data_IF_500937621219
#
_entry.id   IF_500937621219
#
_cell.length_a   1.000
_cell.length_b   1.000
_cell.length_c   1.000
_cell.angle_alpha   90.00
_cell.angle_beta   90.00
_cell.angle_gamma   90.00
#
_symmetry.space_group_name_H-M   'P 1'
#
loop_
_entity.id
_entity.type
_entity.pdbx_description
1 polymer ?
#
# COMPACT_ATOMS: atom_id res chain seq x y z
N UNK A 1 -59.72 18.72 11.80
CA UNK A 1 -59.38 20.14 10.79
C UNK A 1 -58.11 19.57 9.85
N UNK A 2 -57.82 19.47 8.71
CA UNK A 2 -56.59 18.98 8.22
C UNK A 2 -56.21 20.75 7.72
N UNK A 3 -54.92 21.20 8.50
CA UNK A 3 -54.69 22.14 8.01
C UNK A 3 -53.31 22.41 6.89
N UNK A 4 -53.50 22.25 5.58
CA UNK A 4 -53.14 22.27 4.57
C UNK A 4 -52.55 23.85 4.44
N UNK A 5 -51.22 23.88 4.59
CA UNK A 5 -49.92 24.80 3.42
C UNK A 5 -50.06 26.19 4.57
N UNK A 6 -48.69 26.59 5.48
CA UNK A 6 -48.05 27.10 6.05
C UNK A 6 -47.23 27.99 5.82
N UNK A 7 -46.75 28.42 4.44
CA UNK A 7 -45.60 28.50 3.41
C UNK A 7 -44.77 29.94 4.06
N UNK A 8 -43.44 29.83 4.43
CA UNK A 8 -42.94 31.00 5.24
C UNK A 8 -43.62 32.82 4.62
N UNK A 9 -44.06 33.04 3.76
CA UNK A 9 -44.68 34.31 3.35
C UNK A 9 -45.97 34.40 4.05
N UNK A 10 -46.93 33.49 4.67
CA UNK A 10 -48.06 33.59 5.90
C UNK A 10 -47.55 34.32 6.98
N UNK A 11 -46.42 33.71 7.72
CA UNK A 11 -46.13 34.13 8.55
C UNK A 11 -45.42 36.54 8.64
N UNK A 12 -44.60 36.39 7.59
CA UNK A 12 -44.75 37.67 7.39
C UNK A 12 -45.82 39.07 7.64
N UNK A 13 -46.84 38.48 6.94
CA UNK A 13 -48.34 39.04 6.75
C UNK A 13 -48.26 38.99 8.12
N UNK A 14 -48.97 38.66 9.02
CA UNK A 14 -49.72 38.62 10.71
C UNK A 14 -48.93 39.70 11.21
N UNK A 15 -47.42 39.36 10.80
CA UNK A 15 -46.41 40.54 11.88
C UNK A 15 -46.97 42.49 11.35
N UNK A 16 -47.58 42.47 9.92
CA UNK A 16 -48.13 43.69 9.29
C UNK A 16 -49.80 44.23 9.88
N UNK A 17 -50.63 43.06 10.07
CA UNK A 17 -51.78 43.19 10.40
C UNK A 17 -52.12 43.68 11.82
N UNK A 18 -51.22 43.49 13.11
CA UNK A 18 -51.54 43.65 14.47
C UNK A 18 -51.46 45.23 14.85
N UNK A 19 -51.17 46.18 13.34
CA UNK A 19 -51.41 47.95 14.12
C UNK A 19 -52.86 48.03 13.35
N UNK A 20 -54.15 47.62 13.42
CA UNK A 20 -55.19 47.93 13.41
C UNK A 20 -56.30 47.39 13.31
N UNK A 21 -56.18 46.25 14.85
CA UNK A 21 -57.67 45.98 15.29
C UNK A 21 -57.43 44.69 16.50
N UNK A 22 -57.99 45.14 17.82
CA UNK A 22 -57.65 44.03 18.53
C UNK A 22 -58.88 43.16 18.76
N UNK A 23 -58.87 42.69 17.97
CA UNK A 23 -59.64 40.94 18.27
C UNK A 23 -59.03 40.33 17.07
N UNK A 24 -57.82 39.79 16.85
CA UNK A 24 -57.50 38.39 17.08
C UNK A 24 -57.19 37.56 17.96
N UNK A 25 -57.61 36.37 18.58
CA UNK A 25 -57.60 35.43 19.62
C UNK A 25 -55.67 35.14 19.47
N UNK A 26 -55.29 35.70 20.58
CA UNK A 26 -53.83 34.93 21.03
C UNK A 26 -53.65 33.37 21.03
N UNK A 27 -54.84 32.58 21.01
CA UNK A 27 -54.91 31.37 21.10
C UNK A 27 -54.39 30.73 19.44
N UNK A 28 -55.00 31.66 18.25
CA UNK A 28 -54.89 30.69 17.46
C UNK A 28 -53.38 30.83 16.83
N UNK A 29 -52.59 31.94 17.43
CA UNK A 29 -51.01 32.32 17.11
C UNK A 29 -49.94 31.34 18.07
N UNK A 30 -50.63 30.86 19.01
CA UNK A 30 -49.99 29.65 19.92
C UNK A 30 -50.07 28.70 19.20
N UNK A 31 -51.49 28.31 18.79
CA UNK A 31 -52.05 26.67 17.97
C UNK A 31 -51.11 26.28 17.05
N UNK A 32 -50.59 27.45 16.26
CA UNK A 32 -49.71 27.08 15.34
C UNK A 32 -48.47 27.07 15.50
N UNK A 33 -47.78 27.94 16.57
CA UNK A 33 -46.42 27.89 16.91
C UNK A 33 -46.01 26.17 17.03
N UNK A 34 -47.30 26.10 18.66
CA UNK A 34 -47.26 24.52 19.20
C UNK A 34 -47.37 23.27 18.04
N UNK A 35 -48.19 23.72 17.00
CA UNK A 35 -48.22 22.51 16.29
C UNK A 35 -46.84 21.87 15.21
N UNK A 36 -46.28 23.75 14.96
CA UNK A 36 -44.75 23.22 13.92
C UNK A 36 -43.79 23.01 14.81
N UNK A 37 -43.67 23.58 16.31
CA UNK A 37 -43.16 22.95 17.00
C UNK A 37 -42.89 21.64 17.71
N UNK A 38 -44.40 20.79 17.74
CA UNK A 38 -44.30 19.22 17.38
C UNK A 38 -44.06 18.27 16.69
N UNK A 39 -44.16 19.55 15.55
CA UNK A 39 -43.44 18.53 14.46
C UNK A 39 -42.23 18.07 13.99
N UNK A 40 -41.29 19.53 14.22
CA UNK A 40 -40.07 19.71 14.28
C UNK A 40 -39.56 19.25 14.95
N UNK A 41 -39.96 18.95 16.46
CA UNK A 41 -39.68 18.11 17.41
C UNK A 41 -39.68 16.43 17.50
N UNK A 42 -41.12 15.95 16.73
CA UNK A 42 -41.05 14.92 16.21
C UNK A 42 -40.29 13.97 14.92
N UNK A 43 -39.83 15.18 13.88
CA UNK A 43 -38.71 14.95 13.07
C UNK A 43 -37.37 14.66 13.61
N UNK A 44 -37.28 15.43 14.96
CA UNK A 44 -36.26 15.65 15.26
C UNK A 44 -35.81 14.36 16.12
N UNK A 45 -36.95 13.66 16.99
CA UNK A 45 -36.88 12.81 17.69
C UNK A 45 -36.64 11.25 16.47
N UNK A 46 -37.44 11.31 15.36
CA UNK A 46 -37.53 10.22 13.93
C UNK A 46 -35.68 10.48 13.86
N UNK A 47 -35.28 11.55 13.76
CA UNK A 47 -33.66 11.79 12.65
C UNK A 47 -32.95 11.15 13.97
N UNK A 48 -33.01 11.47 15.08
CA UNK A 48 -32.44 10.57 16.66
C UNK A 48 -32.66 9.31 16.71
N UNK A 49 -33.72 8.90 16.28
CA UNK A 49 -33.63 7.37 16.87
C UNK A 49 -33.14 6.91 15.49
N UNK A 50 -33.06 7.17 14.10
CA UNK A 50 -32.46 6.86 12.90
C UNK A 50 -30.89 6.98 13.16
N UNK A 51 -30.07 7.71 14.02
CA UNK A 51 -28.85 7.82 14.19
C UNK A 51 -28.24 7.08 15.21
N UNK A 52 -29.44 6.68 15.85
CA UNK A 52 -29.29 6.12 17.28
C UNK A 52 -29.18 4.15 16.74
N UNK A 53 -30.15 4.42 16.22
CA UNK A 53 -29.86 2.69 15.25
C UNK A 53 -28.45 2.95 14.15
N UNK A 54 -28.53 4.06 13.47
CA UNK A 54 -27.54 3.74 12.69
C UNK A 54 -26.12 3.64 13.30
N UNK A 55 -25.66 4.20 14.90
CA UNK A 55 -24.71 3.98 15.97
C UNK A 55 -25.18 2.68 16.44
N UNK A 56 -25.61 1.96 16.61
CA UNK A 56 -26.23 0.74 16.77
C UNK A 56 -25.29 -0.40 15.85
N UNK A 57 -25.89 -0.28 14.55
CA UNK A 57 -25.79 -0.69 13.76
C UNK A 57 -23.87 -0.89 13.24
N UNK A 58 -23.21 0.22 13.08
CA UNK A 58 -21.58 0.96 12.50
C UNK A 58 -21.24 0.30 13.94
N UNK A 59 -21.68 0.21 15.58
CA UNK A 59 -21.16 -0.60 16.52
C UNK A 59 -20.77 -1.90 16.27
N UNK A 60 -21.77 -2.59 16.12
CA UNK A 60 -22.11 -4.45 15.42
C UNK A 60 -20.97 -4.67 14.61
N UNK A 61 -21.38 -3.46 13.31
CA UNK A 61 -19.99 -3.92 12.37
C UNK A 61 -18.70 -4.07 12.82
N UNK A 62 -18.24 -2.63 13.55
CA UNK A 62 -17.02 -2.05 13.78
C UNK A 62 -16.24 -3.39 14.93
N UNK A 63 -17.43 -3.99 15.54
CA UNK A 63 -17.63 -5.44 16.62
C UNK A 63 -16.89 -6.58 15.33
N UNK A 64 -17.26 -6.30 14.18
CA UNK A 64 -16.87 -7.61 13.75
C UNK A 64 -15.74 -7.08 12.32
N UNK A 65 -14.98 -6.06 12.52
CA UNK A 65 -13.63 -5.56 11.20
C UNK A 65 -12.59 -5.88 12.32
N UNK A 66 -11.75 -6.61 11.49
CA UNK A 66 -10.55 -7.02 11.76
C UNK A 66 -9.32 -5.96 10.73
N UNK A 67 -8.85 -4.98 11.78
CA UNK A 67 -7.79 -4.32 11.05
C UNK A 67 -6.62 -5.00 11.14
N UNK A 68 -6.15 -4.69 10.13
CA UNK A 68 -5.00 -5.46 9.34
C UNK A 68 -3.46 -4.18 9.57
N UNK A 69 -2.56 -3.92 10.09
CA UNK A 69 -1.55 -3.31 9.57
C UNK A 69 -0.35 -3.34 8.99
N UNK A 70 -0.31 -3.08 7.68
CA UNK A 70 1.11 -3.29 7.00
C UNK A 70 2.24 -2.79 7.05
N UNK A 71 3.17 -2.99 7.50
CA UNK A 71 4.11 -2.25 8.23
C UNK A 71 5.45 -2.83 7.57
N UNK A 72 7.04 -2.26 7.09
CA UNK A 72 8.25 -2.42 7.04
C UNK A 72 8.45 -1.49 6.29
N UNK A 73 9.56 -1.56 5.83
CA UNK A 73 10.47 -0.40 5.07
C UNK A 73 10.23 -0.19 4.06
N UNK A 74 10.62 1.13 3.08
CA UNK A 74 10.42 1.05 2.28
C UNK A 74 10.49 0.34 0.79
N UNK A 75 9.63 0.15 -0.44
CA UNK A 75 9.65 -0.81 -0.95
C UNK A 75 9.88 -2.63 -1.26
N UNK A 76 9.41 -2.70 0.26
CA UNK A 76 9.24 -3.72 0.82
C UNK A 76 8.30 -4.58 0.76
N UNK A 77 7.23 -4.35 -0.25
CA UNK A 77 6.20 -4.84 -1.41
C UNK A 77 4.91 -4.67 -0.63
N UNK A 78 4.98 -3.66 0.66
CA UNK A 78 3.27 -3.28 1.07
C UNK A 78 2.19 -3.45 0.36
N UNK A 79 2.17 -2.10 -0.98
CA UNK A 79 1.42 -1.88 -1.31
C UNK A 79 0.85 -3.00 -2.76
N UNK A 80 1.85 -3.61 -2.82
CA UNK A 80 1.87 -4.71 -3.64
C UNK A 80 1.05 -5.74 -3.33
N UNK A 81 0.90 -6.05 -1.98
CA UNK A 81 -0.06 -6.91 -1.02
C UNK A 81 -1.06 -6.29 -1.19
N UNK A 82 -1.39 -5.81 -1.10
CA UNK A 82 -2.91 -4.26 -1.32
C UNK A 82 -3.39 -5.03 -2.64
N UNK A 83 -2.35 -4.65 -3.74
CA UNK A 83 -3.25 -4.75 -4.87
C UNK A 83 -3.54 -6.03 -5.18
N UNK A 84 -2.60 -7.25 -4.69
CA UNK A 84 -3.20 -8.59 -4.55
C UNK A 84 -4.62 -8.93 -3.81
N UNK A 85 -4.66 -8.12 -3.30
CA UNK A 85 -5.99 -8.09 -1.91
C UNK A 85 -7.18 -7.54 -2.89
N UNK A 86 -6.64 -6.93 -3.35
CA UNK A 86 -7.88 -6.55 -4.68
C UNK A 86 -8.04 -7.17 -5.90
N UNK A 87 -7.01 -7.97 -5.92
CA UNK A 87 -7.49 -8.87 -6.88
C UNK A 87 -7.88 -10.01 -6.88
N UNK A 88 -7.90 -10.67 -5.40
CA UNK A 88 -7.77 -11.71 -5.08
C UNK A 88 -9.60 -12.03 -3.92
N UNK A 89 -10.05 -10.82 -3.19
CA UNK A 89 -11.20 -10.93 -2.55
C UNK A 89 -11.70 -9.15 -3.04
N UNK A 90 -10.93 -8.19 -4.10
CA UNK A 90 -12.25 -7.51 -4.24
C UNK A 90 -12.69 -7.56 -5.71
N UNK A 91 -12.70 -6.10 -5.99
CA UNK A 91 -13.45 -5.89 -7.26
C UNK A 91 -12.67 -6.59 -8.38
N UNK A 92 -11.51 -6.96 -8.64
CA UNK A 92 -10.55 -6.72 -9.85
C UNK A 92 -9.51 -5.10 -10.03
N UNK A 93 -8.95 -5.07 -11.20
CA UNK A 93 -8.74 -4.11 -12.02
C UNK A 93 -9.74 -4.45 -13.25
N UNK A 94 -10.79 -3.21 -13.43
CA UNK A 94 -11.31 -3.45 -14.87
C UNK A 94 -10.42 -2.49 -15.42
N UNK A 95 -10.74 -3.26 -17.08
CA UNK A 95 -10.29 -2.63 -18.10
C UNK A 95 -10.20 -0.73 -18.17
N UNK A 96 -10.92 -0.18 -17.67
CA UNK A 96 -10.73 1.42 -17.07
C UNK A 96 -9.53 1.80 -16.00
N UNK A 97 -9.66 0.78 -14.82
CA UNK A 97 -8.69 0.97 -14.09
C UNK A 97 -6.78 0.84 -14.60
N UNK A 98 -6.60 -0.40 -15.60
CA UNK A 98 -5.93 -0.39 -16.09
C UNK A 98 -5.41 0.43 -17.25
N UNK A 99 -6.42 0.99 -17.97
CA UNK A 99 -5.99 2.21 -19.15
C UNK A 99 -5.37 3.14 -18.27
N UNK A 100 -6.15 3.82 -17.33
CA UNK A 100 -5.30 4.89 -16.01
C UNK A 100 -4.15 4.89 -15.69
N UNK A 101 -3.66 3.67 -15.41
CA UNK A 101 -2.37 3.23 -14.82
C UNK A 101 -1.52 2.87 -16.58
N UNK A 102 -1.54 3.18 -18.01
CA UNK A 102 -0.47 3.28 -18.95
C UNK A 102 0.16 4.41 -18.68
N UNK A 103 -0.18 5.38 -18.21
CA UNK A 103 1.11 6.43 -17.91
C UNK A 103 1.97 6.12 -16.78
N UNK A 104 1.81 5.55 -15.96
CA UNK A 104 2.48 5.61 -14.75
C UNK A 104 3.67 3.97 -14.95
N UNK A 105 3.26 2.97 -16.22
CA UNK A 105 4.32 1.96 -16.60
C UNK A 105 4.99 3.04 -17.41
N UNK A 106 4.69 3.83 -18.17
CA UNK A 106 5.64 4.30 -18.75
C UNK A 106 6.70 5.37 -18.34
N UNK A 107 6.00 6.02 -17.40
CA UNK A 107 6.65 6.94 -16.28
C UNK A 107 8.04 5.71 -15.29
N UNK A 108 7.65 4.56 -15.11
CA UNK A 108 8.79 3.80 -14.64
C UNK A 108 9.59 3.12 -15.41
N UNK A 109 8.86 2.94 -16.58
CA UNK A 109 10.56 2.31 -17.65
C UNK A 109 11.36 4.06 -17.72
N UNK A 110 10.82 5.17 -18.17
CA UNK A 110 11.78 5.77 -18.45
C UNK A 110 12.64 6.58 -17.28
N UNK A 111 12.04 6.34 -15.68
CA UNK A 111 13.07 6.26 -14.71
C UNK A 111 14.00 5.36 -14.43
N UNK A 112 13.57 3.89 -14.68
CA UNK A 112 14.52 2.94 -14.69
C UNK A 112 15.87 2.78 -15.48
N UNK A 113 15.15 3.50 -16.77
CA UNK A 113 16.64 4.10 -18.05
C UNK A 113 17.66 4.98 -17.26
N UNK A 114 16.96 6.55 -17.27
CA UNK A 114 17.27 6.96 -16.33
C UNK A 114 18.40 7.02 -15.25
N UNK A 115 17.68 5.93 -14.72
CA UNK A 115 18.49 5.68 -13.44
C UNK A 115 20.04 4.81 -13.94
N UNK A 116 19.79 4.17 -14.66
CA UNK A 116 20.55 3.23 -15.51
C UNK A 116 22.06 4.10 -16.27
N UNK A 117 20.96 5.35 -16.59
CA UNK A 117 22.12 6.02 -17.68
C UNK A 117 22.98 6.75 -16.91
N UNK A 118 22.32 7.48 -15.55
CA UNK A 118 23.14 7.75 -14.50
C UNK A 118 23.87 7.46 -13.63
N UNK A 119 24.16 6.13 -13.40
CA UNK A 119 24.54 4.98 -12.83
C UNK A 119 26.08 4.69 -13.91
N UNK A 120 25.52 4.53 -15.40
CA UNK A 120 26.64 4.13 -16.07
C UNK A 120 27.87 5.48 -15.66
N UNK A 121 27.54 6.69 -15.47
CA UNK A 121 28.30 7.91 -15.32
C UNK A 121 29.30 8.21 -14.02
N UNK A 122 28.49 7.49 -12.91
CA UNK A 122 28.47 7.46 -11.62
C UNK A 122 29.97 6.20 -11.64
N UNK A 123 29.65 4.99 -12.06
CA UNK A 123 30.61 3.90 -11.41
C UNK A 123 31.40 4.04 -13.44
N UNK A 124 31.51 5.38 -13.96
CA UNK A 124 32.63 5.23 -15.26
C UNK A 124 32.60 3.80 -15.97
N UNK A 125 31.60 3.25 -16.29
CA UNK A 125 31.30 2.10 -17.29
C UNK A 125 30.89 2.50 -18.80
N UNK A 126 31.29 2.69 -19.71
CA UNK A 126 31.24 2.82 -21.19
C UNK A 126 30.62 2.32 -21.76
N UNK A 127 29.64 2.77 -22.31
CA UNK A 127 28.60 1.87 -23.28
C UNK A 127 29.65 1.15 -24.65
N UNK A 128 29.48 0.05 -24.84
CA UNK A 128 30.01 -0.57 -25.83
C UNK A 128 29.92 -0.37 -27.31
N UNK A 129 28.51 0.46 -27.48
CA UNK A 129 27.74 0.63 -28.99
C UNK A 129 27.80 1.91 -28.89
N UNK A 130 29.05 3.10 -29.94
CA UNK A 130 28.87 4.61 -29.51
C UNK A 130 27.53 5.40 -29.60
N UNK A 131 27.02 4.21 -30.75
CA UNK A 131 25.34 5.27 -30.66
C UNK A 131 24.44 5.04 -29.50
N UNK A 132 24.58 4.26 -28.42
CA UNK A 132 23.69 4.54 -27.15
C UNK A 132 24.64 5.84 -26.47
N UNK A 133 25.54 6.27 -26.78
CA UNK A 133 25.97 7.73 -26.31
C UNK A 133 24.65 9.04 -26.57
N UNK A 134 24.28 8.75 -27.59
CA UNK A 134 23.61 9.59 -28.33
C UNK A 134 22.22 9.29 -28.07
N UNK A 135 21.71 8.24 -27.90
CA UNK A 135 20.23 7.15 -27.13
C UNK A 135 20.22 7.64 -25.94
N UNK A 136 21.32 7.80 -25.10
CA UNK A 136 21.38 7.98 -23.29
C UNK A 136 21.09 9.92 -23.62
N UNK A 137 21.95 10.77 -24.63
CA UNK A 137 21.51 11.84 -24.17
C UNK A 137 20.40 12.48 -24.31
N UNK A 138 19.24 11.89 -25.60
CA UNK A 138 17.94 12.19 -25.85
C UNK A 138 17.47 11.56 -24.68
N UNK A 139 17.22 10.40 -24.38
CA UNK A 139 16.29 9.10 -23.01
C UNK A 139 16.60 10.58 -21.45
N UNK A 140 17.69 10.83 -21.32
CA UNK A 140 18.00 12.14 -20.33
C UNK A 140 16.64 13.25 -19.95
N UNK A 141 16.62 13.74 -21.87
CA UNK A 141 15.70 15.18 -21.73
C UNK A 141 15.09 15.15 -21.36
N UNK A 142 14.19 13.67 -21.53
CA UNK A 142 13.03 13.02 -21.19
C UNK A 142 13.13 13.28 -19.70
N UNK A 143 11.68 14.17 -19.06
CA UNK A 143 10.93 13.97 -17.57
C UNK A 143 10.05 13.14 -17.47
N UNK A 144 10.69 12.04 -17.03
CA UNK A 144 9.81 10.89 -16.61
C UNK A 144 9.14 11.67 -15.64
N UNK A 145 8.35 12.56 -15.16
CA UNK A 145 7.16 12.49 -14.60
C UNK A 145 5.90 12.96 -15.39
N UNK A 146 6.12 13.86 -15.90
CA UNK A 146 5.20 13.89 -16.83
C UNK A 146 5.21 13.74 -18.32
N UNK A 147 5.81 12.26 -18.93
CA UNK A 147 5.69 11.75 -19.66
C UNK A 147 4.05 11.08 -19.77
N UNK A 148 3.43 11.14 -21.10
CA UNK A 148 2.27 10.48 -21.29
C UNK A 148 2.15 9.74 -22.03
N UNK A 149 3.13 9.23 -23.24
CA UNK A 149 3.17 8.47 -24.29
C UNK A 149 4.67 7.89 -24.41
N UNK A 150 4.86 7.13 -24.63
CA UNK A 150 5.89 6.03 -25.31
C UNK A 150 6.11 6.15 -26.74
N UNK A 151 6.81 7.19 -27.12
CA UNK A 151 7.15 7.76 -28.91
C UNK A 151 8.42 6.24 -29.24
N UNK A 152 7.73 5.84 -30.39
CA UNK A 152 8.49 4.85 -31.67
C UNK A 152 9.81 4.93 -31.05
N UNK A 153 10.33 6.39 -31.27
CA UNK A 153 11.70 6.86 -31.52
C UNK A 153 12.67 6.01 -30.00
N UNK A 154 12.04 6.64 -29.11
CA UNK A 154 12.40 6.40 -27.41
C UNK A 154 12.65 4.86 -27.67
N UNK A 155 11.42 3.82 -28.10
CA UNK A 155 11.71 2.81 -27.88
C UNK A 155 12.58 2.05 -28.30
N UNK A 156 13.18 2.51 -29.63
CA UNK A 156 14.11 2.29 -30.50
C UNK A 156 15.27 2.56 -29.47
N UNK A 157 15.47 3.39 -28.92
CA UNK A 157 16.63 3.80 -28.39
C UNK A 157 16.93 3.07 -26.64
N UNK A 158 15.42 3.19 -26.23
CA UNK A 158 16.01 2.28 -24.82
C UNK A 158 16.11 0.80 -25.11
N UNK A 159 15.45 0.27 -26.36
CA UNK A 159 16.11 -1.28 -26.93
C UNK A 159 17.57 -0.95 -26.99
N UNK A 160 18.08 0.26 -28.04
CA UNK A 160 19.71 -0.17 -28.08
C UNK A 160 20.48 -0.17 -27.21
N UNK A 161 20.07 1.12 -26.18
CA UNK A 161 20.67 1.11 -24.42
C UNK A 161 20.22 -0.41 -24.03
N UNK A 162 18.81 -0.83 -23.61
CA UNK A 162 19.01 -2.27 -22.66
C UNK A 162 19.69 -3.38 -23.45
N UNK A 163 19.91 -3.06 -24.75
CA UNK A 163 21.22 -4.10 -25.40
C UNK A 163 22.29 -3.98 -25.04
N UNK A 164 22.97 -3.19 -25.20
CA UNK A 164 24.26 -2.63 -24.58
C UNK A 164 25.05 -3.47 -23.59
N UNK A 165 26.05 -4.26 -23.68
CA UNK A 165 26.43 -4.96 -22.65
C UNK A 165 27.06 -4.13 -21.39
N UNK A 166 27.47 -2.47 -21.83
CA UNK A 166 27.84 -1.80 -20.13
C UNK A 166 26.65 -1.32 -19.43
N UNK A 167 25.13 -1.28 -20.28
CA UNK A 167 24.40 -1.11 -19.40
C UNK A 167 23.64 -2.32 -18.87
N UNK A 168 24.00 -3.38 -19.71
CA UNK A 168 23.96 -4.82 -19.02
C UNK A 168 24.85 -4.97 -17.32
N UNK A 169 26.26 -4.62 -17.87
CA UNK A 169 27.07 -4.80 -16.63
C UNK A 169 26.84 -3.72 -15.49
N UNK A 170 26.25 -2.03 -15.86
CA UNK A 170 25.54 -1.50 -14.91
C UNK A 170 24.51 -1.99 -14.24
N UNK A 171 23.27 -2.76 -14.87
CA UNK A 171 22.49 -3.32 -14.46
C UNK A 171 22.84 -4.49 -12.82
N UNK A 172 23.85 -5.12 -13.56
CA UNK A 172 24.23 -6.36 -12.37
C UNK A 172 24.73 -6.02 -11.75
N UNK A 173 25.69 -3.97 -11.61
CA UNK A 173 25.76 -4.18 -10.54
C UNK A 173 24.56 -3.04 -9.50
N UNK A 174 23.27 -3.16 -10.04
CA UNK A 174 22.46 -2.42 -9.12
C UNK A 174 22.27 -2.45 -7.65
N UNK A 175 22.95 -3.23 -7.21
CA UNK A 175 23.23 -2.95 -5.37
C UNK A 175 24.05 -1.59 -5.28
N UNK A 176 24.24 -0.69 -6.00
CA UNK A 176 25.52 -0.09 -5.98
C UNK A 176 25.27 1.36 -5.85
N UNK A 177 23.33 1.23 -6.38
CA UNK A 177 22.47 2.65 -6.70
C UNK A 177 20.73 2.02 -6.39
N UNK A 178 20.20 3.03 -6.89
CA UNK A 178 19.06 2.82 -6.33
C UNK A 178 18.24 3.02 -7.57
N UNK A 179 17.80 1.75 -7.59
CA UNK A 179 17.09 0.92 -9.04
C UNK A 179 15.62 0.48 -8.17
N UNK A 180 14.34 0.63 -9.37
CA UNK A 180 13.45 -0.68 -9.02
C UNK A 180 13.59 -2.02 -9.08
N UNK A 181 13.16 -2.75 -8.55
CA UNK A 181 12.97 -4.18 -9.15
C UNK A 181 12.17 -4.71 -10.23
N UNK A 182 11.43 -3.84 -10.67
CA UNK A 182 10.67 -3.60 -11.79
C UNK A 182 11.70 -3.62 -13.32
N UNK A 183 12.47 -2.85 -12.91
CA UNK A 183 13.07 -2.55 -14.38
C UNK A 183 13.45 -3.42 -15.26
N UNK A 184 13.84 -4.31 -14.75
CA UNK A 184 14.21 -5.61 -15.63
C UNK A 184 13.07 -5.79 -16.89
N UNK A 185 11.65 -6.13 -15.61
CA UNK A 185 10.43 -6.30 -16.16
C UNK A 185 10.07 -5.93 -17.23
N UNK A 186 9.94 -4.72 -17.03
CA UNK A 186 9.27 -3.40 -18.36
C UNK A 186 10.35 -3.38 -19.78
N UNK A 187 11.69 -3.40 -19.13
CA UNK A 187 12.27 -3.22 -20.21
C UNK A 187 12.55 -4.79 -21.40
N UNK A 188 12.69 -5.57 -20.62
CA UNK A 188 12.74 -6.96 -21.61
C UNK A 188 11.31 -6.97 -22.21
N UNK A 189 10.37 -6.44 -21.44
CA UNK A 189 9.31 -6.32 -22.29
C UNK A 189 8.41 -5.35 -23.55
N UNK A 190 9.56 -4.40 -23.38
CA UNK A 190 9.42 -2.84 -24.11
C UNK A 190 8.41 -3.34 -25.39
N UNK A 191 8.90 -4.16 -26.05
CA UNK A 191 7.72 -4.04 -27.12
C UNK A 191 6.24 -4.49 -27.08
N UNK A 192 5.85 -5.46 -26.12
CA UNK A 192 4.53 -5.64 -25.98
C UNK A 192 3.85 -4.21 -25.35
N UNK A 193 4.71 -3.79 -24.20
CA UNK A 193 3.61 -2.32 -23.58
C UNK A 193 3.83 -1.10 -24.61
N UNK A 194 5.16 -1.26 -25.81
CA UNK A 194 5.03 -0.07 -26.65
C UNK A 194 3.91 -0.34 -28.03
N UNK A 195 3.12 -1.33 -28.11
CA UNK A 195 1.95 -1.81 -28.90
C UNK A 195 1.14 -0.86 -28.87
N UNK A 196 0.46 -0.78 -29.91
CA UNK A 196 -0.84 0.77 -29.81
C UNK A 196 -2.12 0.40 -29.00
N UNK A 197 -2.59 -0.67 -28.93
CA UNK A 197 -3.53 -1.85 -28.24
C UNK A 197 -2.94 -1.94 -26.79
N UNK A 198 -1.83 -2.01 -26.13
CA UNK A 198 -1.35 -1.63 -25.48
C UNK A 198 -2.30 -1.75 -23.95
N UNK A 199 -3.13 -2.56 -23.09
CA UNK A 199 -3.02 -2.33 -22.07
C UNK A 199 -2.70 -3.71 -20.87
N UNK A 200 -2.39 -2.49 -19.70
CA UNK A 200 -1.10 -3.26 -18.36
C UNK A 200 -2.03 -4.72 -18.25
N UNK A 201 -1.47 -5.61 -18.19
CA UNK A 201 -1.51 -6.59 -17.51
C UNK A 201 -1.76 -6.73 -16.36
N UNK A 202 -2.34 -7.86 -15.00
CA UNK A 202 -1.96 -7.56 -13.51
C UNK A 202 -0.60 -7.58 -12.95
N UNK A 203 0.20 -8.82 -14.30
CA UNK A 203 1.39 -8.52 -14.09
C UNK A 203 2.26 -6.87 -13.99
N UNK A 204 1.97 -5.77 -14.94
CA UNK A 204 2.42 -4.69 -14.81
C UNK A 204 1.49 -4.02 -13.86
N UNK A 205 0.89 -4.49 -13.46
CA UNK A 205 0.07 -3.62 -12.33
C UNK A 205 0.60 -3.90 -11.10
N UNK A 206 1.07 -5.53 -10.53
CA UNK A 206 1.47 -5.53 -9.60
C UNK A 206 2.96 -5.10 -9.59
N UNK A 207 3.76 -4.91 -10.38
CA UNK A 207 4.98 -4.58 -10.42
C UNK A 207 5.69 -3.25 -10.45
N UNK A 208 4.37 -2.30 -10.97
CA UNK A 208 4.13 -1.18 -11.00
C UNK A 208 4.70 -0.17 -9.75
N UNK A 209 5.45 0.46 -9.65
CA UNK A 209 5.76 1.73 -8.29
C UNK A 209 5.30 2.74 -8.34
N UNK A 210 4.32 3.16 -7.20
CA UNK A 210 3.79 4.44 -7.21
C UNK A 210 4.31 4.39 -5.41
N UNK A 211 5.06 5.54 -4.93
CA UNK A 211 5.93 5.77 -3.52
C UNK A 211 3.98 6.22 -2.79
N UNK A 212 3.97 5.43 -1.71
CA UNK A 212 2.94 5.28 -0.92
C UNK A 212 3.16 6.27 -0.16
N UNK A 213 2.30 7.57 -0.20
CA UNK A 213 2.31 9.09 0.89
C UNK A 213 1.02 8.98 1.54
N UNK A 214 1.43 8.84 3.15
CA UNK A 214 0.15 9.02 3.90
C UNK A 214 0.10 7.41 4.41
N UNK A 215 -1.99 7.27 4.60
CA UNK A 215 -2.13 6.31 5.24
C UNK A 215 -3.50 6.06 3.93
N UNK A 216 -3.36 4.69 3.72
CA UNK A 216 -4.45 4.21 2.52
C UNK A 216 -4.98 2.97 3.74
N UNK A 217 -6.49 3.39 3.51
CA UNK A 217 -6.95 1.97 3.85
C UNK A 217 -7.94 1.31 3.15
N UNK A 218 -7.93 -0.15 2.84
CA UNK A 218 -8.79 -0.69 1.66
C UNK A 218 -9.34 -1.79 2.46
N UNK A 219 -10.90 -1.66 2.60
CA UNK A 219 -11.88 -2.53 3.07
C UNK A 219 -12.07 -3.69 2.12
N UNK A 220 -12.14 -4.75 2.54
CA UNK A 220 -12.99 -5.75 1.79
C UNK A 220 -13.54 -6.85 2.75
N UNK A 221 -14.84 -7.56 2.27
CA UNK A 221 -15.45 -8.29 2.60
C UNK A 221 -15.35 -9.76 2.61
N UNK A 222 -14.63 -11.12 3.39
CA UNK A 222 -14.05 -12.23 3.52
C UNK A 222 -15.33 -12.90 4.45
N UNK A 223 -15.89 -13.82 4.10
CA UNK A 223 -17.09 -14.61 4.66
C UNK A 223 -17.55 -13.61 5.74
N UNK A 224 -18.41 -12.81 5.84
CA UNK A 224 -18.77 -12.29 6.43
C UNK A 224 -17.80 -11.70 7.52
N UNK A 225 -16.82 -11.43 7.29
CA UNK A 225 -16.07 -10.87 8.27
C UNK A 225 -15.41 -9.67 7.37
N UNK A 226 -15.27 -7.98 8.03
CA UNK A 226 -15.03 -6.85 7.11
C UNK A 226 -13.53 -6.69 7.50
N UNK A 227 -12.78 -7.20 6.69
CA UNK A 227 -11.20 -6.63 6.94
C UNK A 227 -10.68 -5.80 6.27
N UNK A 228 -9.96 -4.81 6.95
CA UNK A 228 -9.84 -3.51 6.76
C UNK A 228 -8.10 -3.73 6.73
N UNK A 229 -7.19 -3.40 5.38
CA UNK A 229 -6.07 -3.22 5.86
C UNK A 229 -5.23 -2.23 5.86
N UNK A 230 -4.54 -1.65 6.52
CA UNK A 230 -3.98 0.01 6.11
C UNK A 230 -2.38 -0.69 5.89
N UNK A 231 -2.02 0.33 4.54
CA UNK A 231 -0.94 0.53 3.81
C UNK A 231 -0.18 2.00 4.58
N UNK A 232 0.73 1.85 4.64
CA UNK A 232 1.52 2.78 5.21
C UNK A 232 2.99 2.96 4.65
N UNK A 233 3.45 4.73 3.96
CA UNK A 233 4.73 4.92 3.26
C UNK A 233 5.72 4.62 4.29
N UNK A 234 6.62 3.39 3.63
CA UNK A 234 7.78 2.72 3.96
C UNK A 234 9.20 4.14 4.47
N UNK A 235 8.72 4.89 3.91
CA UNK A 235 10.22 5.29 4.25
C UNK A 235 10.30 6.00 5.36
N UNK A 236 11.19 6.63 5.85
CA UNK A 236 11.54 7.34 7.42
C UNK A 236 10.83 8.62 7.42
N UNK A 237 10.65 9.66 6.48
CA UNK A 237 9.88 10.93 6.15
C UNK A 237 8.23 10.63 6.52
N UNK A 238 7.76 9.03 6.44
CA UNK A 238 6.35 8.92 6.24
C UNK A 238 5.97 8.39 7.81
N UNK A 239 6.98 7.79 8.35
CA UNK A 239 6.50 6.68 9.75
C UNK A 239 6.13 7.57 11.09
N UNK A 240 6.29 9.08 11.24
CA UNK A 240 5.58 10.03 12.06
C UNK A 240 4.56 10.24 11.51
N UNK A 241 3.59 9.74 10.75
CA UNK A 241 2.56 9.76 10.88
C UNK A 241 1.69 8.73 10.85
N UNK A 242 2.45 7.41 11.10
CA UNK A 242 1.75 5.57 11.60
C UNK A 242 1.29 5.95 12.29
N UNK A 243 1.62 6.58 13.56
CA UNK A 243 0.70 6.81 15.08
C UNK A 243 -0.73 6.88 14.48
N UNK A 244 -0.68 8.02 13.73
CA UNK A 244 -2.27 7.21 13.64
C UNK A 244 -3.76 6.46 12.63
N UNK A 245 -2.65 5.43 12.87
CA UNK A 245 -3.67 4.46 12.41
C UNK A 245 -3.43 3.23 13.09
N UNK A 246 -2.60 3.51 14.94
CA UNK A 246 -2.62 1.98 15.61
C UNK A 246 -3.56 1.75 16.74
N UNK A 247 -4.31 2.98 16.46
CA UNK A 247 -5.36 2.78 17.40
C UNK A 247 -6.28 0.98 16.65
N UNK A 248 -6.91 0.23 17.92
CA UNK A 248 -7.22 -1.08 17.61
C UNK A 248 -7.22 -2.29 16.35
N UNK A 249 -5.85 -2.35 16.16
CA UNK A 249 -4.96 -2.89 15.02
C UNK A 249 -5.06 -4.78 15.53
N UNK A 250 -6.14 -5.07 14.62
CA UNK A 250 -6.08 -6.66 15.88
C UNK A 250 -4.99 -7.80 15.40
N UNK A 251 -4.22 -7.55 13.68
CA UNK A 251 -2.84 -7.75 13.46
C UNK A 251 -1.90 -6.75 12.46
N UNK A 252 -0.48 -7.27 13.09
CA UNK A 252 0.60 -6.39 12.04
C UNK A 252 0.64 -7.47 10.89
N UNK A 253 0.90 -7.21 10.06
CA UNK A 253 1.65 -8.04 9.02
C UNK A 253 2.95 -6.93 8.65
N UNK A 254 3.71 -7.11 8.78
CA UNK A 254 5.29 -7.01 8.90
C UNK A 254 5.85 -7.62 7.34
N UNK A 255 6.80 -6.47 6.64
CA UNK A 255 7.17 -7.55 5.60
C UNK A 255 8.47 -6.50 5.37
N UNK A 256 9.46 -7.64 5.82
CA UNK A 256 10.72 -7.75 4.77
C UNK A 256 10.96 -7.50 3.32
N UNK A 257 11.71 -7.60 2.78
CA UNK A 257 12.47 -7.70 1.46
C UNK A 257 13.54 -8.58 1.57
N UNK A 258 13.72 -9.75 1.09
CA UNK A 258 14.88 -10.82 1.12
C UNK A 258 15.99 -10.39 0.47
N UNK A 259 15.56 -9.88 -0.48
CA UNK A 259 16.60 -9.35 -1.61
C UNK A 259 17.04 -8.07 -0.97
N UNK A 260 17.16 -7.15 -0.32
CA UNK A 260 17.29 -5.99 -0.02
C UNK A 260 19.03 -6.13 1.61
N UNK A 261 19.41 -7.96 1.62
CA UNK A 261 20.51 -7.52 2.37
C UNK A 261 22.04 -7.47 2.05
N UNK A 262 21.93 -6.66 0.65
CA UNK A 262 23.10 -6.09 0.21
C UNK A 262 23.14 -4.90 -0.28
N UNK A 263 21.98 -4.15 -0.12
CA UNK A 263 21.87 -2.66 -0.49
C UNK A 263 21.71 -1.70 0.85
N UNK A 264 21.97 -0.50 -0.03
CA UNK A 264 21.99 0.55 1.00
C UNK A 264 20.53 1.40 0.94
N UNK A 265 20.17 2.06 2.19
CA UNK A 265 19.03 3.16 2.09
C UNK A 265 19.33 4.33 1.09
N UNK A 266 18.02 4.34 0.64
CA UNK A 266 18.02 5.81 -0.47
C UNK A 266 18.04 7.22 0.15
N UNK A 267 17.98 6.81 1.67
CA UNK A 267 18.28 8.30 2.61
C UNK A 267 19.09 8.46 3.25
N UNK A 268 20.26 7.16 3.22
CA UNK A 268 21.45 7.03 3.76
C UNK A 268 22.70 5.67 2.84
N UNK A 269 23.67 6.80 2.45
CA UNK A 269 24.56 5.83 1.66
C UNK A 269 25.69 4.38 2.60
N UNK A 270 25.17 4.78 3.96
CA UNK A 270 26.16 3.98 4.83
C UNK A 270 25.36 3.17 5.28
N UNK A 271 24.12 2.87 5.44
CA UNK A 271 22.99 2.19 6.15
C UNK A 271 22.74 1.16 5.41
N UNK A 272 22.88 -0.27 6.08
CA UNK A 272 22.27 -1.77 4.98
C UNK A 272 20.79 -1.21 5.36
N UNK A 273 20.09 -1.66 4.06
CA UNK A 273 18.23 -2.22 4.28
C UNK A 273 18.05 -2.61 5.33
N UNK A 274 18.57 -3.88 5.38
CA UNK A 274 18.12 -5.14 6.07
C UNK A 274 18.32 -4.88 7.21
N UNK A 275 19.53 -4.12 8.16
CA UNK A 275 19.60 -3.58 9.39
C UNK A 275 18.41 -2.38 9.73
N UNK A 276 18.13 -1.54 8.68
CA UNK A 276 16.92 -0.79 9.31
C UNK A 276 15.74 -1.23 8.84
N UNK A 277 15.47 -2.93 8.57
CA UNK A 277 14.35 -3.22 8.13
C UNK A 277 14.51 -3.49 9.98
N UNK A 278 15.42 -4.75 9.93
CA UNK A 278 15.06 -5.46 11.41
C UNK A 278 15.48 -4.34 13.05
N UNK A 279 15.75 -3.23 12.66
CA UNK A 279 15.70 -1.73 13.77
C UNK A 279 14.42 -1.68 13.66
N UNK A 280 13.58 -1.18 12.69
CA UNK A 280 12.12 -0.79 12.47
C UNK A 280 11.59 -1.92 13.19
N UNK A 281 11.55 -3.34 12.74
CA UNK A 281 10.31 -4.65 13.34
C UNK A 281 11.54 -4.43 15.39
N UNK A 282 12.06 -4.44 15.47
CA UNK A 282 12.77 -4.33 16.58
C UNK A 282 11.51 -3.00 17.40
N UNK A 283 11.36 -1.88 16.59
CA UNK A 283 10.87 -1.04 17.51
C UNK A 283 9.24 -1.53 17.49
N UNK A 284 9.14 -1.98 16.20
CA UNK A 284 7.16 -1.98 16.15
C UNK A 284 6.75 -3.32 17.72
N UNK A 285 7.61 -4.51 17.68
CA UNK A 285 7.42 -5.56 18.31
C UNK A 285 7.35 -5.22 19.74
N UNK A 286 8.31 -3.95 20.10
CA UNK A 286 8.29 -3.70 21.52
C UNK A 286 7.27 -2.44 21.97
N UNK A 287 6.54 -1.89 20.49
CA UNK A 287 5.60 -0.71 21.11
C UNK A 287 4.63 -1.28 22.19
N UNK A 288 3.73 -0.91 23.07
CA UNK A 288 2.96 -0.83 23.77
C UNK A 288 1.49 -1.17 23.24
N UNK A 289 1.34 -0.28 22.04
CA UNK A 289 0.57 -0.45 21.68
C UNK A 289 -0.05 -1.55 20.76
N UNK A 290 0.91 -2.41 20.77
CA UNK A 290 1.09 -3.84 19.92
C UNK A 290 0.72 -5.11 20.43
N UNK A 291 0.93 -5.07 21.82
CA UNK A 291 1.29 -6.18 22.94
C UNK A 291 0.05 -6.95 22.95
N UNK A 292 -1.12 -6.70 22.52
CA UNK A 292 -2.40 -8.01 21.99
C UNK A 292 -2.26 -8.42 21.11
N UNK A 293 -1.51 -7.31 19.80
CA UNK A 293 -2.27 -7.55 18.56
C UNK A 293 -1.19 -8.67 17.97
N UNK A 294 -1.87 -9.89 17.21
CA UNK A 294 -1.12 -10.59 16.72
C UNK A 294 -0.04 -10.06 15.81
N UNK A 295 1.26 -10.83 15.71
CA UNK A 295 2.22 -10.40 14.59
C UNK A 295 2.77 -11.39 13.29
N UNK A 296 2.51 -11.03 12.42
CA UNK A 296 2.93 -11.95 11.19
C UNK A 296 3.99 -10.97 10.03
N UNK A 297 4.68 -12.08 10.06
CA UNK A 297 6.61 -11.83 9.50
C UNK A 297 6.26 -12.35 7.81
N UNK A 298 6.10 -11.21 6.98
CA UNK A 298 6.48 -11.84 5.49
C UNK A 298 7.53 -11.31 5.35
N UNK A 299 8.37 -12.78 4.95
CA UNK A 299 9.53 -12.57 4.30
C UNK A 299 9.26 -12.48 2.92
N UNK A 300 9.09 -11.14 2.19
CA UNK A 300 9.23 -11.25 0.48
C UNK A 300 10.23 -11.08 -0.27
N UNK A 301 9.68 -10.93 -1.70
CA UNK A 301 11.06 -10.88 -2.61
C UNK A 301 11.78 -12.18 -2.47
N UNK A 302 11.00 -13.35 -2.37
CA UNK A 302 12.01 -14.42 -2.10
C UNK A 302 12.56 -15.09 -3.66
N UNK A 303 11.96 -14.63 -4.94
CA UNK A 303 12.40 -15.06 -6.22
C UNK A 303 13.77 -13.83 -6.24
N UNK A 304 13.83 -12.69 -6.19
CA UNK A 304 15.11 -12.06 -6.01
C UNK A 304 15.93 -12.70 -5.03
N UNK A 305 15.87 -13.09 -4.37
CA UNK A 305 16.44 -13.42 -3.45
C UNK A 305 17.52 -14.99 -3.71
N UNK A 306 16.67 -15.92 -4.32
CA UNK A 306 17.26 -17.12 -5.74
C UNK A 306 18.04 -16.46 -6.50
N UNK A 307 17.86 -15.47 -6.92
CA UNK A 307 18.72 -15.25 -8.34
C UNK A 307 19.81 -14.28 -7.57
N UNK A 308 19.92 -13.28 -6.69
CA UNK A 308 20.81 -12.65 -6.02
C UNK A 308 21.79 -13.55 -4.98
N UNK A 309 21.57 -14.68 -4.36
CA UNK A 309 22.59 -15.37 -3.55
C UNK A 309 23.51 -16.01 -4.24
N UNK A 310 23.28 -16.44 -5.36
CA UNK A 310 24.42 -17.22 -6.52
C UNK A 310 25.34 -16.12 -6.55
N UNK A 311 25.79 -14.51 -6.30
CA UNK A 311 26.77 -13.92 -6.89
C UNK A 311 26.99 -12.81 -5.53
N UNK A 312 25.69 -12.82 -5.32
CA UNK A 312 26.41 -12.08 -3.54
C UNK A 312 26.23 -12.47 -2.68
N UNK A 313 27.25 -12.67 -1.87
CA UNK A 313 27.55 -13.55 -0.40
C UNK A 313 26.73 -13.09 0.87
N UNK A 314 25.95 -13.84 1.36
CA UNK A 314 25.42 -13.00 2.56
C UNK A 314 26.20 -13.16 4.01
N UNK A 315 27.19 -13.98 3.52
CA UNK A 315 28.58 -13.68 4.50
C UNK A 315 29.24 -11.90 4.61
N UNK A 316 29.51 -11.72 3.80
CA UNK A 316 29.75 -10.46 3.58
C UNK A 316 29.25 -9.11 4.02
N UNK A 317 27.87 -9.39 4.49
CA UNK A 317 26.74 -8.71 5.15
C UNK A 317 26.77 -8.88 6.06
N UNK A 318 26.29 -10.07 7.08
CA UNK A 318 26.21 -10.23 7.67
C UNK A 318 27.31 -11.80 8.29
N UNK A 319 28.35 -11.47 8.95
CA UNK A 319 29.20 -12.02 9.41
C UNK A 319 29.18 -13.36 10.07
N UNK A 320 27.84 -13.24 10.97
CA UNK A 320 27.23 -14.12 11.70
C UNK A 320 26.59 -15.45 10.84
N UNK A 321 26.89 -15.40 9.57
CA UNK A 321 26.07 -16.26 9.11
C UNK A 321 27.01 -17.07 8.93
N UNK A 322 26.82 -18.35 8.97
CA UNK A 322 27.84 -19.78 9.09
C UNK A 322 27.47 -20.85 8.15
N UNK A 323 26.36 -20.39 7.51
CA UNK A 323 25.39 -21.41 6.52
C UNK A 323 26.30 -21.40 5.08
N UNK A 324 25.58 -22.48 4.35
CA UNK A 324 26.41 -22.37 3.12
C UNK A 324 26.10 -21.13 2.18
N UNK A 325 27.32 -21.16 1.29
CA UNK A 325 27.42 -20.18 0.40
C UNK A 325 25.78 -20.23 -1.20
N UNK A 326 25.05 -19.33 -1.74
CA UNK A 326 24.41 -19.65 -2.90
C UNK A 326 23.23 -20.80 -2.70
N UNK A 327 22.91 -20.92 -1.50
CA UNK A 327 21.37 -21.62 -1.00
C UNK A 327 20.47 -20.61 -0.41
N UNK A 328 19.43 -20.10 -1.06
CA UNK A 328 18.45 -19.80 -0.76
C UNK A 328 18.09 -20.03 0.15
N UNK A 329 17.84 -21.67 0.61
CA UNK A 329 17.46 -21.88 1.59
C UNK A 329 17.44 -21.56 3.25
N UNK A 330 19.33 -22.05 3.23
CA UNK A 330 19.93 -21.63 4.15
C UNK A 330 19.78 -19.87 4.44
N UNK A 331 19.87 -19.34 3.59
CA UNK A 331 19.79 -17.86 3.81
C UNK A 331 18.33 -17.23 4.34
N UNK A 332 17.62 -17.64 3.81
CA UNK A 332 16.08 -17.00 4.47
C UNK A 332 15.66 -17.88 5.45
N UNK A 333 16.39 -18.95 6.15
CA UNK A 333 16.10 -19.13 7.56
C UNK A 333 17.13 -18.71 8.45
N UNK A 334 18.08 -18.22 7.97
CA UNK A 334 18.77 -17.10 8.79
C UNK A 334 18.56 -15.46 9.22
N UNK A 335 18.17 -15.41 7.71
CA UNK A 335 17.48 -13.90 7.66
C UNK A 335 16.12 -14.10 8.92
N UNK A 336 14.97 -15.13 8.63
CA UNK A 336 14.01 -14.89 9.81
C UNK A 336 14.19 -15.49 10.88
N UNK A 337 15.62 -16.12 11.01
CA UNK A 337 16.30 -15.79 12.53
C UNK A 337 16.66 -14.85 13.41
N UNK A 338 17.14 -14.03 12.18
CA UNK A 338 17.55 -12.82 12.68
C UNK A 338 16.52 -11.62 13.19
N UNK A 339 14.70 -11.65 12.71
CA UNK A 339 14.24 -11.47 12.61
C UNK A 339 13.23 -11.58 13.81
N UNK A 340 13.18 -13.06 14.56
CA UNK A 340 12.32 -13.89 15.46
C UNK A 340 13.08 -13.13 16.93
N UNK A 341 14.58 -13.58 16.46
CA UNK A 341 15.35 -13.08 17.58
C UNK A 341 15.31 -11.85 18.36
N UNK A 342 14.78 -10.68 17.61
CA UNK A 342 14.67 -9.49 18.06
C UNK A 342 13.65 -9.22 19.09
N UNK A 343 12.12 -10.41 19.05
CA UNK A 343 11.24 -10.70 20.00
C UNK A 343 11.61 -10.44 21.28
N UNK A 344 11.44 -9.60 22.00
CA UNK A 344 11.54 -10.23 23.38
C UNK A 344 10.55 -10.57 24.48
N UNK A 345 9.45 -11.03 23.53
CA UNK A 345 8.56 -11.61 24.46
C UNK A 345 8.12 -12.70 24.06
N UNK A 346 8.74 -14.21 24.93
CA UNK A 346 8.50 -15.56 24.38
C UNK A 346 7.34 -15.92 24.28
N UNK A 347 6.28 -15.34 25.45
CA UNK A 347 4.89 -15.33 25.28
C UNK A 347 4.36 -15.09 23.63
N UNK A 348 4.62 -14.25 22.99
CA UNK A 348 4.00 -13.70 21.76
C UNK A 348 4.94 -14.46 20.62
N UNK A 349 3.82 -15.61 19.88
CA UNK A 349 4.18 -15.93 18.81
C UNK A 349 4.51 -15.02 17.45
N UNK A 350 5.03 -15.26 16.92
CA UNK A 350 5.63 -14.33 15.33
C UNK A 350 5.34 -15.50 14.21
N UNK A 351 4.09 -15.50 13.58
CA UNK A 351 3.92 -15.97 12.35
C UNK A 351 4.91 -15.93 11.48
N UNK A 352 5.83 -16.70 10.32
CA UNK A 352 5.99 -16.43 9.45
C UNK A 352 5.61 -17.12 8.05
N UNK A 353 6.34 -16.35 7.29
CA UNK A 353 5.91 -16.72 5.55
C UNK A 353 6.59 -16.28 5.03
N UNK A 354 6.86 -17.14 4.15
CA UNK A 354 8.01 -16.86 2.54
C UNK A 354 6.98 -16.45 1.89
N UNK A 355 7.02 -15.66 0.45
CA UNK A 355 6.47 -14.81 -0.22
C UNK A 355 6.92 -14.43 -1.54
N UNK A 356 6.24 -14.67 -2.34
CA UNK A 356 6.45 -13.27 -3.71
C UNK A 356 5.29 -12.95 -4.03
N UNK A 357 5.10 -11.18 -3.46
CA UNK A 357 4.32 -10.31 -3.52
C UNK A 357 3.71 -10.12 -5.08
N UNK A 358 4.62 -10.67 -6.15
CA UNK A 358 4.27 -10.32 -7.43
C UNK A 358 3.39 -11.89 -7.79
N UNK A 359 3.49 -12.96 -7.38
CA UNK A 359 3.02 -14.31 -7.34
C UNK A 359 1.65 -14.26 -6.54
N UNK A 360 0.49 -14.16 -7.37
CA UNK A 360 -0.80 -14.28 -7.14
C UNK A 360 -1.12 -15.84 -6.11
N UNK A 361 -1.10 -16.93 -6.79
CA UNK A 361 -1.05 -18.25 -6.14
C UNK A 361 -0.80 -18.20 -4.64
N UNK A 362 0.78 -17.52 -5.05
CA UNK A 362 1.40 -18.01 -3.48
C UNK A 362 0.35 -16.86 -2.33
N UNK A 363 0.27 -15.61 -2.77
CA UNK A 363 -0.79 -15.04 -1.74
C UNK A 363 -1.72 -15.17 -1.56
N UNK A 364 -2.29 -15.63 -2.45
CA UNK A 364 -3.41 -16.49 -2.07
C UNK A 364 -3.38 -17.72 -1.26
N UNK A 365 -2.36 -18.81 -1.16
CA UNK A 365 -2.15 -19.51 -0.33
C UNK A 365 -1.76 -18.82 1.26
N UNK A 366 -1.27 -18.44 1.42
CA UNK A 366 -0.16 -17.31 2.41
C UNK A 366 -1.63 -16.17 3.22
N UNK A 367 -2.15 -15.88 2.33
CA UNK A 367 -3.31 -15.15 3.01
C UNK A 367 -4.01 -15.79 3.98
N UNK A 368 -4.88 -16.74 2.89
CA UNK A 368 -5.37 -18.46 3.49
C UNK A 368 -5.24 -18.88 4.97
N UNK A 369 -3.64 -19.14 4.90
CA UNK A 369 -3.08 -19.31 6.41
C UNK A 369 -3.20 -18.55 7.59
N UNK A 370 -2.93 -17.52 6.91
CA UNK A 370 -2.88 -16.17 8.43
C UNK A 370 -4.32 -15.77 8.25
N UNK A 371 -5.80 -15.80 7.62
CA UNK A 371 -7.00 -15.36 7.41
C UNK A 371 -6.80 -16.56 9.16
N UNK A 372 -6.65 -17.66 8.85
CA UNK A 372 -7.19 -18.81 10.17
C UNK A 372 -6.57 -18.99 11.50
N UNK A 373 -5.03 -17.99 11.25
CA UNK A 373 -4.89 -17.84 12.18
C UNK A 373 -4.86 -16.66 13.25
N UNK A 374 -5.42 -15.91 12.29
CA UNK A 374 -5.95 -14.45 13.19
C UNK A 374 -7.26 -14.70 13.69
N UNK A 375 -8.38 -15.54 12.73
CA UNK A 375 -9.75 -15.87 12.89
C UNK A 375 -9.74 -16.71 14.79
N UNK A 376 -8.88 -17.68 14.61
CA UNK A 376 -8.37 -18.54 15.73
C UNK A 376 -8.24 -17.20 17.06
N UNK A 377 -7.34 -16.60 16.96
CA UNK A 377 -6.66 -15.87 17.64
C UNK A 377 -7.91 -14.48 18.52
N UNK A 378 -8.53 -14.35 17.29
CA UNK A 378 -9.82 -13.76 18.18
C UNK A 378 -11.08 -13.79 18.59
N UNK A 379 -11.42 -15.56 17.77
CA UNK A 379 -12.20 -16.60 18.42
C UNK A 379 -12.40 -16.48 19.88
N UNK A 380 -10.99 -16.61 20.17
CA UNK A 380 -10.56 -17.29 21.97
C UNK A 380 -10.84 -16.25 23.04
N UNK A 381 -10.45 -14.53 21.94
CA UNK A 381 -10.94 -13.20 22.50
C UNK A 381 -11.89 -12.92 23.30
N UNK A 382 -13.05 -13.48 22.27
CA UNK A 382 -14.63 -13.71 22.68
C UNK A 382 -15.51 -14.70 23.03
N UNK A 383 -14.66 -15.80 23.34
CA UNK A 383 -15.41 -16.91 24.16
C UNK A 383 -16.39 -17.36 22.91
N UNK A 384 -15.87 -17.72 21.61
CA UNK A 384 -16.73 -18.74 21.19
C UNK A 384 -16.61 -19.87 20.89
N UNK A 385 -15.48 -19.79 21.41
CA UNK A 385 -14.53 -21.56 21.23
C UNK A 385 -14.33 -22.19 22.96
#
# INVERSE_FOLDING_TARGET
MRCYGCTRKTLMNIAALSRTSPKLTMGNLLSCCICCFSQEYMEQQRLNKQIDRQLQRDKRNQRKEVKLLLLGTGESGKSTFIKQMRIIHGSGYSDEDRRSLIKLVYQNIYLAMYTLIRAMETLKIPYENPVNREHAEQAREIDYETVTTLDPAHVVAIKSLWSDPGIKECYDRRREYQLADSAKYYLDNIDRIAASDYLPTLQDILRLRVPTTGIIEYPFDLDSIIFRMVDVGGQRSERRKWIHCFESVTSIMFLVALSEYDQVLVESDNENRMEESKALFRTIITYPWFQESSVILFLNKKDLLEEKILYSHLVDYFPEYDGPQRDAKAAREFILKMFVELNPDPEKVIYSHITCATDTENIRFVFAAVKDTILQLNLKEYNLV
#
